data_IF_695380175764
#
_entry.id   IF_695380175764
#
_cell.length_a   1.000
_cell.length_b   1.000
_cell.length_c   1.000
_cell.angle_alpha   90.00
_cell.angle_beta   90.00
_cell.angle_gamma   90.00
#
_symmetry.space_group_name_H-M   'P 1'
#
loop_
_entity.id
_entity.type
_entity.pdbx_description
1 polymer ?
#
# COMPACT_ATOMS: atom_id res chain seq x y z
N UNK A 1 9.06 -7.60 3.79
CA UNK A 1 8.43 -6.42 4.09
C UNK A 1 8.85 -5.14 3.06
N UNK A 2 7.81 -4.79 2.57
CA UNK A 2 7.39 -3.42 1.42
C UNK A 2 8.52 -2.56 1.97
N UNK A 3 9.67 -2.68 2.54
CA UNK A 3 10.33 -1.23 3.27
C UNK A 3 9.42 -0.16 3.96
N UNK A 4 8.66 -0.22 4.31
CA UNK A 4 7.65 0.67 4.88
C UNK A 4 7.69 0.40 6.66
N UNK A 5 8.04 1.55 7.36
CA UNK A 5 8.81 1.26 8.90
C UNK A 5 7.55 1.30 9.74
N UNK A 6 6.23 1.36 9.22
CA UNK A 6 4.98 1.74 9.97
C UNK A 6 4.52 0.34 10.16
N UNK A 7 4.79 -0.82 9.28
CA UNK A 7 4.47 -1.85 8.74
C UNK A 7 5.54 -2.90 10.32
N UNK A 8 4.66 -3.19 11.39
CA UNK A 8 5.39 -4.85 12.14
C UNK A 8 5.50 -5.88 11.62
N UNK A 9 6.90 -6.77 11.39
CA UNK A 9 6.79 -8.09 11.20
C UNK A 9 5.65 -8.80 11.60
N UNK A 10 4.66 -9.72 11.11
CA UNK A 10 3.51 -10.35 11.78
C UNK A 10 2.63 -9.41 11.97
N UNK A 11 2.08 -8.00 10.74
CA UNK A 11 1.41 -7.49 11.12
C UNK A 11 0.47 -8.60 10.19
N UNK A 12 -1.16 -9.01 10.49
CA UNK A 12 -1.99 -9.72 9.85
C UNK A 12 -2.05 -8.93 7.67
N UNK A 13 -1.67 -7.54 8.06
CA UNK A 13 -1.70 -7.36 6.08
C UNK A 13 -0.69 -7.23 5.85
N UNK A 14 0.59 -7.40 6.10
CA UNK A 14 1.76 -7.33 5.63
C UNK A 14 2.64 -8.17 4.64
N UNK A 15 1.86 -9.29 4.53
CA UNK A 15 1.58 -9.75 2.99
C UNK A 15 0.64 -8.72 1.83
N UNK A 16 -0.15 -8.69 2.12
CA UNK A 16 -0.87 -8.02 0.81
C UNK A 16 -0.48 -6.36 0.52
N UNK A 17 0.17 -6.03 2.05
CA UNK A 17 0.92 -4.48 1.75
C UNK A 17 2.22 -4.82 0.78
N UNK A 18 2.94 -5.61 0.87
CA UNK A 18 4.24 -6.27 0.53
C UNK A 18 4.02 -6.36 -1.18
N UNK A 19 2.74 -6.57 -1.12
CA UNK A 19 2.33 -7.25 -3.01
C UNK A 19 2.01 -5.84 -3.78
N UNK A 20 1.34 -5.16 -2.63
CA UNK A 20 1.14 -3.77 -3.40
C UNK A 20 1.82 -2.69 -3.64
N UNK A 21 2.94 -2.97 -2.67
CA UNK A 21 3.66 -2.10 -3.35
C UNK A 21 4.60 -2.98 -4.54
N UNK A 22 5.03 -4.23 -4.74
CA UNK A 22 5.69 -4.64 -6.06
C UNK A 22 4.37 -4.53 -7.01
N UNK A 23 3.26 -4.86 -6.86
CA UNK A 23 2.72 -4.11 -8.21
C UNK A 23 2.52 -2.59 -8.48
N UNK A 24 3.39 -2.16 -7.84
CA UNK A 24 2.91 -0.37 -7.58
C UNK A 24 1.49 0.39 -7.69
N UNK A 25 0.87 -0.86 -6.97
CA UNK A 25 -0.33 -0.10 -6.28
C UNK A 25 -0.65 0.82 -5.44
N UNK A 26 0.39 0.48 -5.03
CA UNK A 26 0.70 1.60 -3.66
C UNK A 26 1.86 2.33 -3.80
N UNK A 27 2.10 3.58 -3.25
CA UNK A 27 3.22 3.92 -2.89
C UNK A 27 3.85 4.39 -1.08
N UNK A 28 3.00 3.79 -0.49
CA UNK A 28 2.54 4.27 0.51
C UNK A 28 1.75 5.79 1.25
N UNK A 29 1.48 6.32 2.57
CA UNK A 29 1.20 7.42 2.72
C UNK A 29 2.18 8.76 2.90
N UNK A 30 3.87 8.40 2.88
CA UNK A 30 4.84 8.60 2.73
C UNK A 30 5.81 7.63 1.80
N UNK A 31 6.63 8.51 1.60
CA UNK A 31 7.89 7.92 1.03
C UNK A 31 8.12 6.49 2.45
N UNK A 32 8.17 6.22 3.87
CA UNK A 32 8.88 5.62 4.54
C UNK A 32 7.58 4.83 5.39
N UNK A 33 6.51 5.26 4.83
CA UNK A 33 5.21 4.90 5.76
C UNK A 33 4.08 4.32 5.10
N UNK A 34 3.11 2.92 4.90
CA UNK A 34 2.24 2.65 4.52
C UNK A 34 0.94 3.36 5.25
N UNK A 35 0.72 3.89 6.37
CA UNK A 35 -0.48 4.24 7.29
C UNK A 35 -1.36 2.99 7.45
N UNK A 36 -1.22 1.88 7.96
CA UNK A 36 -1.87 1.23 8.08
C UNK A 36 -3.14 0.97 8.58
N UNK A 37 -3.64 1.69 9.52
CA UNK A 37 -4.93 2.12 10.30
C UNK A 37 -5.13 3.80 9.52
N UNK A 38 -4.91 3.95 8.92
CA UNK A 38 -5.69 5.56 8.43
C UNK A 38 -6.57 4.91 7.52
N UNK A 39 -7.83 5.78 7.41
CA UNK A 39 -8.80 5.92 6.29
C UNK A 39 -8.31 5.95 5.29
N UNK A 40 -8.52 4.91 4.10
CA UNK A 40 -9.00 5.44 2.87
C UNK A 40 -9.85 6.21 2.29
N UNK A 41 -9.26 7.21 1.39
CA UNK A 41 -10.94 8.54 1.09
C UNK A 41 -11.04 8.16 -0.29
N UNK A 42 -12.37 8.23 -1.35
CA UNK A 42 -12.72 7.79 -2.63
C UNK A 42 -11.55 8.03 -3.30
N UNK A 43 -11.21 9.05 -3.42
CA UNK A 43 -10.21 9.46 -4.41
C UNK A 43 -8.49 8.48 -4.46
N UNK A 44 -8.60 7.94 -3.17
CA UNK A 44 -7.03 6.88 -2.80
C UNK A 44 -7.59 5.74 -3.52
N UNK A 45 -8.74 5.30 -3.13
CA UNK A 45 -9.06 4.00 -3.81
C UNK A 45 -9.02 4.17 -5.70
N UNK A 46 -9.83 5.15 -5.97
CA UNK A 46 -9.62 5.07 -7.50
C UNK A 46 -7.98 5.54 -7.77
N UNK A 47 -7.19 5.87 -7.28
CA UNK A 47 -5.87 5.91 -7.50
C UNK A 47 -5.48 4.35 -7.32
N UNK A 48 -5.82 3.79 -6.25
CA UNK A 48 -5.11 1.84 -6.43
C UNK A 48 -5.72 1.13 -7.38
N UNK A 49 -6.79 1.70 -7.93
CA UNK A 49 -7.61 0.86 -8.79
C UNK A 49 -6.70 1.29 -10.71
N UNK A 50 -6.64 2.65 -10.72
CA UNK A 50 -5.97 2.78 -11.43
C UNK A 50 -4.60 2.55 -11.77
N UNK A 51 -3.88 2.39 -10.85
CA UNK A 51 -2.13 1.72 -10.55
C UNK A 51 -2.48 0.50 -10.85
N UNK A 52 -3.60 -0.35 -10.62
CA UNK A 52 -3.58 -1.53 -10.66
C UNK A 52 -3.82 -1.77 -11.98
N UNK A 53 -4.76 -1.51 -12.42
CA UNK A 53 -5.26 -1.22 -14.06
C UNK A 53 -3.69 -0.67 -15.11
N UNK A 54 -2.97 -0.04 -14.83
CA UNK A 54 -1.89 0.54 -15.65
C UNK A 54 -0.63 -0.45 -15.77
N UNK A 55 -0.73 -1.41 -14.21
CA UNK A 55 0.48 -2.67 -14.10
C UNK A 55 0.37 -3.86 -14.33
N UNK A 56 -0.49 -4.14 -15.46
CA UNK A 56 -0.81 -5.18 -16.21
C UNK A 56 -0.60 -4.82 -17.52
#
# INVERSE_FOLDING_TARGET
PAGFGDVAAGFFASSAIDWLLASGTTTGCTQWSYCPEDLVNRAEIFTFLKRLDDGT
#
